data_IF_421299216690
#
_entry.id   IF_421299216690
#
_cell.length_a   1.000
_cell.length_b   1.000
_cell.length_c   1.000
_cell.angle_alpha   90.00
_cell.angle_beta   90.00
_cell.angle_gamma   90.00
#
_symmetry.space_group_name_H-M   'P 1'
#
loop_
_entity.id
_entity.type
_entity.pdbx_description
1 polymer ?
#
# COMPACT_ATOMS: atom_id res chain seq x y z
N UNK A 1 -35.03 21.42 2.93
CA UNK A 1 -34.56 19.72 2.25
C UNK A 1 -33.35 18.64 3.34
N UNK A 2 -34.59 17.98 3.14
CA UNK A 2 -33.67 17.09 4.68
C UNK A 2 -32.70 15.64 3.93
N UNK A 3 -30.92 15.91 4.06
CA UNK A 3 -30.46 15.14 3.85
C UNK A 3 -30.80 13.78 4.36
N UNK A 4 -30.92 12.93 3.25
CA UNK A 4 -30.82 11.47 4.01
C UNK A 4 -29.99 11.10 3.75
N UNK A 5 -29.17 10.41 5.28
CA UNK A 5 -28.31 9.84 5.70
C UNK A 5 -28.53 8.44 4.78
N UNK A 6 -27.97 7.63 3.83
CA UNK A 6 -28.19 6.01 3.86
C UNK A 6 -27.38 5.61 4.43
N UNK A 7 -27.67 5.34 5.44
CA UNK A 7 -27.25 4.41 6.38
C UNK A 7 -26.21 3.11 5.45
N UNK A 8 -24.85 3.42 5.49
CA UNK A 8 -24.10 1.71 5.11
C UNK A 8 -23.94 0.71 6.20
N UNK A 9 -25.02 -0.49 5.53
CA UNK A 9 -24.93 -1.46 6.03
C UNK A 9 -23.49 -1.64 6.99
N UNK A 10 -23.67 -1.99 7.64
CA UNK A 10 -22.27 -2.78 8.10
C UNK A 10 -21.44 -3.90 7.81
N UNK A 11 -20.40 -3.79 7.37
CA UNK A 11 -20.00 -4.97 6.27
C UNK A 11 -19.73 -5.65 7.25
N UNK A 12 -20.05 -7.61 6.71
CA UNK A 12 -20.26 -8.25 7.65
C UNK A 12 -18.60 -8.62 8.46
N UNK A 13 -18.46 -9.09 9.51
CA UNK A 13 -17.21 -9.71 9.88
C UNK A 13 -16.43 -10.62 8.86
N UNK A 14 -15.16 -9.54 8.39
CA UNK A 14 -14.31 -10.19 7.72
C UNK A 14 -13.70 -11.65 8.14
N UNK A 15 -14.03 -12.95 7.26
CA UNK A 15 -13.51 -13.66 7.53
C UNK A 15 -11.83 -13.86 6.77
N UNK A 16 -11.04 -13.09 7.76
CA UNK A 16 -9.92 -12.73 7.24
C UNK A 16 -8.60 -14.31 8.66
N UNK A 17 -8.51 -14.90 7.03
CA UNK A 17 -8.00 -16.19 7.30
C UNK A 17 -6.36 -15.77 7.84
N UNK A 18 -5.83 -16.64 8.27
CA UNK A 18 -4.31 -16.48 8.60
C UNK A 18 -3.29 -15.88 7.54
N UNK A 19 -3.86 -15.92 6.04
CA UNK A 19 -3.23 -16.18 5.09
C UNK A 19 -3.94 -14.51 3.94
N UNK A 20 -4.61 -14.26 4.59
CA UNK A 20 -5.00 -12.64 4.12
C UNK A 20 -6.55 -12.58 3.59
N UNK A 21 -6.97 -11.73 2.90
CA UNK A 21 -7.84 -10.86 2.49
C UNK A 21 -8.48 -11.77 1.15
N UNK A 22 -9.20 -12.22 0.65
CA UNK A 22 -9.70 -13.45 -0.87
C UNK A 22 -11.00 -13.14 -0.60
N UNK A 23 -11.43 -12.05 -2.17
CA UNK A 23 -12.58 -11.90 -2.24
C UNK A 23 -12.69 -11.84 -3.83
N UNK A 24 -14.11 -12.77 -4.06
CA UNK A 24 -14.37 -13.58 -5.42
C UNK A 24 -15.50 -12.77 -5.91
N UNK A 25 -15.30 -12.25 -7.59
CA UNK A 25 -16.30 -11.64 -7.78
C UNK A 25 -16.02 -12.18 -9.47
N UNK A 26 -17.15 -11.95 -10.28
CA UNK A 26 -16.88 -12.03 -11.87
C UNK A 26 -16.23 -10.82 -12.45
N UNK A 27 -15.75 -9.99 -12.37
CA UNK A 27 -14.98 -8.38 -12.86
C UNK A 27 -14.10 -8.65 -13.93
N UNK A 28 -13.95 -7.47 -13.91
CA UNK A 28 -13.38 -7.56 -15.77
C UNK A 28 -12.14 -7.13 -15.33
N UNK A 29 -11.57 -7.05 -13.83
CA UNK A 29 -9.87 -7.12 -14.13
C UNK A 29 -9.81 -7.96 -12.62
N UNK A 30 -8.89 -8.58 -12.00
CA UNK A 30 -8.19 -9.13 -10.98
C UNK A 30 -7.27 -8.06 -10.01
N UNK A 31 -7.80 -7.59 -8.77
CA UNK A 31 -6.52 -6.81 -7.91
C UNK A 31 -6.23 -7.37 -7.04
N UNK A 32 -4.83 -7.47 -7.07
CA UNK A 32 -3.86 -7.78 -6.22
C UNK A 32 -3.41 -6.34 -5.18
N UNK A 33 -3.68 -6.68 -3.95
CA UNK A 33 -3.16 -5.56 -2.95
C UNK A 33 -2.35 -6.15 -1.56
N UNK A 34 -0.97 -5.24 -1.53
CA UNK A 34 0.02 -5.32 -0.24
C UNK A 34 0.15 -4.92 0.69
N UNK A 35 -0.12 -5.23 1.55
CA UNK A 35 -0.10 -4.15 2.83
C UNK A 35 1.53 -3.29 3.18
N UNK A 36 1.29 -2.37 4.10
CA UNK A 36 2.66 -2.09 4.78
C UNK A 36 3.49 -3.02 5.64
N UNK A 37 4.43 -2.31 5.78
CA UNK A 37 6.15 -2.85 6.73
C UNK A 37 6.07 -3.59 7.97
N UNK A 38 5.11 -2.81 8.86
CA UNK A 38 4.80 -3.47 9.85
C UNK A 38 3.05 -3.83 9.98
N UNK A 39 2.50 -3.72 9.17
CA UNK A 39 1.15 -3.78 8.75
C UNK A 39 0.41 -5.19 8.94
N UNK A 40 -0.60 -5.03 8.01
CA UNK A 40 -1.58 -6.70 8.08
C UNK A 40 -2.51 -6.35 6.94
N UNK A 41 -2.81 -7.21 5.90
CA UNK A 41 -3.82 -6.91 5.22
C UNK A 41 -5.18 -6.60 5.49
N UNK A 42 -5.75 -5.97 6.71
CA UNK A 42 -6.60 -5.43 7.24
C UNK A 42 -6.53 -4.06 7.43
N UNK A 43 -5.18 -3.52 6.96
CA UNK A 43 -5.49 -1.88 5.99
C UNK A 43 -5.67 -1.57 4.93
N UNK A 44 -6.08 -2.65 4.22
CA UNK A 44 -6.56 -2.94 2.67
C UNK A 44 -8.12 -3.15 2.77
N UNK A 45 -8.28 -3.47 4.04
CA UNK A 45 -9.75 -4.27 4.09
C UNK A 45 -10.75 -3.24 3.58
N UNK A 46 -11.06 -2.27 3.76
CA UNK A 46 -12.07 -0.75 3.07
C UNK A 46 -11.93 -1.17 1.71
N UNK A 47 -10.64 -0.35 1.32
CA UNK A 47 -10.54 -0.98 -0.12
C UNK A 47 -10.77 -2.54 -0.90
N UNK A 48 -10.31 -2.90 -0.26
CA UNK A 48 -10.55 -4.27 -1.00
C UNK A 48 -12.50 -4.95 -1.09
N UNK A 49 -12.90 -4.45 0.07
CA UNK A 49 -14.44 -4.69 0.00
C UNK A 49 -15.17 -3.72 -1.46
N UNK A 50 -14.52 -2.05 -1.29
CA UNK A 50 -15.15 -1.16 -2.40
C UNK A 50 -15.16 -1.99 -3.51
N UNK A 51 -14.18 -2.34 -3.26
CA UNK A 51 -13.52 -2.91 -5.32
C UNK A 51 -14.36 -4.20 -5.97
N UNK A 52 -14.55 -5.11 -4.63
CA UNK A 52 -15.31 -6.34 -4.75
C UNK A 52 -16.87 -5.97 -4.91
N UNK A 53 -17.17 -4.95 -3.94
CA UNK A 53 -18.73 -4.60 -3.73
C UNK A 53 -19.45 -4.04 -4.95
N UNK A 54 -18.32 -2.57 -5.44
CA UNK A 54 -18.78 -1.62 -6.18
C UNK A 54 -17.66 -2.00 -7.89
N UNK A 55 -17.07 -2.13 -7.66
CA UNK A 55 -16.16 -2.39 -8.91
C UNK A 55 -16.67 -3.89 -9.72
N UNK A 56 -16.84 -4.80 -8.59
CA UNK A 56 -16.98 -6.37 -8.72
C UNK A 56 -15.78 -7.21 -9.28
N UNK A 57 -15.05 -6.70 -9.03
CA UNK A 57 -13.73 -7.33 -8.93
C UNK A 57 -13.14 -8.66 -7.88
N UNK A 58 -12.26 -9.44 -8.65
CA UNK A 58 -11.75 -10.21 -7.60
C UNK A 58 -10.95 -9.36 -7.11
N UNK A 59 -10.35 -9.47 -5.65
CA UNK A 59 -9.36 -8.60 -4.55
C UNK A 59 -8.75 -9.82 -4.00
N UNK A 60 -7.38 -10.02 -4.25
CA UNK A 60 -6.95 -10.64 -3.43
C UNK A 60 -5.27 -9.96 -2.80
N UNK A 61 -5.39 -9.72 -0.95
CA UNK A 61 -4.68 -9.27 -0.40
C UNK A 61 -3.96 -10.24 0.69
N UNK A 62 -2.79 -10.68 -0.04
CA UNK A 62 -2.18 -11.75 0.80
C UNK A 62 -1.28 -11.03 1.87
N UNK A 63 -1.51 -12.15 3.20
CA UNK A 63 -0.37 -11.18 4.15
C UNK A 63 1.40 -12.17 3.35
N UNK A 64 2.09 -10.83 3.58
CA UNK A 64 3.88 -11.07 3.34
C UNK A 64 3.89 -12.35 4.38
N UNK A 65 5.15 -12.16 3.77
CA UNK A 65 5.87 -13.34 4.57
C UNK A 65 6.32 -12.89 6.47
N UNK A 66 6.18 -13.72 7.15
CA UNK A 66 6.36 -13.52 8.30
C UNK A 66 5.46 -12.24 9.61
N UNK A 67 4.32 -11.86 8.52
CA UNK A 67 3.59 -10.72 9.48
C UNK A 67 2.71 -11.77 10.14
N UNK A 68 1.85 -11.35 10.81
CA UNK A 68 1.66 -11.91 11.66
C UNK A 68 2.14 -13.09 12.59
N UNK A 69 3.28 -13.09 12.44
CA UNK A 69 4.14 -13.64 13.57
C UNK A 69 4.45 -13.17 14.43
N UNK A 70 5.29 -13.52 15.76
CA UNK A 70 6.32 -12.34 16.62
C UNK A 70 6.79 -11.90 16.04
N UNK A 71 7.02 -10.65 16.78
CA UNK A 71 7.68 -9.86 16.16
C UNK A 71 9.18 -10.19 16.10
N UNK A 72 10.01 -10.87 16.70
CA UNK A 72 10.89 -11.63 16.84
C UNK A 72 11.22 -12.49 15.57
N UNK A 73 10.48 -13.22 14.81
CA UNK A 73 10.20 -13.48 13.24
C UNK A 73 10.09 -12.77 12.60
N UNK A 74 9.46 -11.33 12.30
CA UNK A 74 9.26 -10.30 11.78
C UNK A 74 10.76 -9.43 11.41
N UNK A 75 11.52 -9.75 12.63
CA UNK A 75 12.67 -8.86 12.51
C UNK A 75 13.74 -9.43 11.92
N UNK A 76 13.91 -10.97 11.66
CA UNK A 76 14.61 -11.27 10.88
C UNK A 76 14.24 -11.59 9.59
N UNK A 77 13.53 -10.98 9.01
CA UNK A 77 12.70 -11.03 7.44
C UNK A 77 13.82 -9.95 6.79
N UNK A 78 14.14 -10.72 5.57
CA UNK A 78 15.42 -10.22 4.61
C UNK A 78 14.53 -9.52 3.68
N UNK A 79 15.06 -8.62 2.81
CA UNK A 79 14.30 -7.63 1.68
C UNK A 79 13.77 -8.80 0.78
N UNK A 80 14.62 -9.45 0.42
CA UNK A 80 14.36 -11.21 0.01
C UNK A 80 13.11 -11.88 -0.25
N UNK A 81 13.23 -12.08 0.92
CA UNK A 81 12.02 -12.95 1.79
C UNK A 81 10.77 -12.28 1.18
N UNK A 82 10.80 -10.50 1.68
CA UNK A 82 9.35 -9.80 1.24
C UNK A 82 9.50 -9.97 0.15
N UNK A 83 10.50 -9.53 -0.73
CA UNK A 83 10.41 -9.67 -2.24
C UNK A 83 9.19 -10.87 -2.70
N UNK A 84 10.21 -12.35 -2.79
CA UNK A 84 9.75 -13.32 -2.39
C UNK A 84 8.64 -13.86 -2.84
N UNK A 85 8.22 -13.27 -1.33
CA UNK A 85 6.35 -13.51 -0.88
C UNK A 85 5.53 -13.06 -1.83
N UNK A 86 6.11 -11.72 -1.96
CA UNK A 86 5.50 -10.79 -2.84
C UNK A 86 4.76 -11.30 -4.56
N UNK A 87 5.94 -11.72 -5.00
CA UNK A 87 6.22 -12.31 -6.58
C UNK A 87 5.69 -13.75 -6.38
N UNK A 88 5.45 -14.58 -5.10
CA UNK A 88 4.70 -15.74 -4.81
C UNK A 88 2.78 -15.24 -5.24
N UNK A 89 2.41 -14.22 -4.23
CA UNK A 89 1.53 -14.08 -4.17
C UNK A 89 0.94 -13.55 -5.90
N UNK A 90 1.63 -12.69 -6.22
CA UNK A 90 1.62 -12.42 -7.68
C UNK A 90 1.68 -13.33 -8.80
N UNK A 91 2.23 -14.41 -8.17
CA UNK A 91 1.96 -15.41 -9.56
C UNK A 91 0.63 -16.18 -9.31
N UNK A 92 -0.12 -16.19 -8.29
CA UNK A 92 -1.36 -16.92 -8.19
C UNK A 92 -2.26 -15.92 -8.79
N UNK A 93 -2.24 -14.39 -8.57
CA UNK A 93 -3.12 -13.62 -8.82
C UNK A 93 -2.08 -13.13 -10.70
N UNK A 94 -2.05 -13.32 -11.45
CA UNK A 94 -1.47 -13.73 -12.65
C UNK A 94 -2.13 -14.93 -13.53
N UNK A 95 -2.15 -15.90 -12.69
CA UNK A 95 -2.80 -16.90 -12.99
C UNK A 95 -4.03 -16.65 -13.30
N UNK A 96 -4.66 -16.31 -12.32
CA UNK A 96 -6.19 -15.89 -11.99
C UNK A 96 -6.35 -15.50 -13.35
N UNK A 97 -5.52 -13.99 -13.13
CA UNK A 97 -6.10 -13.23 -14.58
C UNK A 97 -5.82 -13.89 -15.96
N UNK A 98 -4.67 -14.30 -16.08
CA UNK A 98 -4.81 -15.26 -16.92
C UNK A 98 -5.73 -16.08 -17.71
N UNK A 99 -6.35 -17.35 -16.62
CA UNK A 99 -7.42 -18.00 -16.83
C UNK A 99 -8.72 -17.56 -16.90
N UNK A 100 -9.22 -16.29 -16.61
CA UNK A 100 -10.25 -15.28 -16.68
C UNK A 100 -10.09 -14.69 -17.63
N UNK A 101 -9.17 -14.63 -18.61
CA UNK A 101 -8.85 -13.74 -19.87
C UNK A 101 -8.80 -11.87 -19.31
N UNK A 102 -8.89 -11.57 -18.51
CA UNK A 102 -8.54 -9.92 -17.65
C UNK A 102 -7.40 -9.47 -17.26
N UNK A 103 -7.54 -8.63 -17.54
CA UNK A 103 -5.97 -7.46 -17.16
C UNK A 103 -5.89 -7.82 -15.30
N UNK A 104 -4.26 -7.62 -15.32
CA UNK A 104 -3.89 -7.65 -13.65
C UNK A 104 -4.01 -5.96 -13.11
N UNK A 105 -4.73 -5.55 -11.97
CA UNK A 105 -3.76 -4.11 -11.46
C UNK A 105 -3.40 -4.70 -10.35
N UNK A 106 -1.68 -4.78 -10.16
CA UNK A 106 -1.58 -4.78 -8.59
C UNK A 106 -1.54 -3.33 -8.28
N UNK A 107 -1.31 -3.25 -6.83
CA UNK A 107 -1.65 -1.96 -6.17
C UNK A 107 -0.64 -2.34 -4.17
N UNK A 108 -0.37 -0.88 -3.50
CA UNK A 108 0.03 -1.88 -2.29
C UNK A 108 0.37 -0.20 -1.60
N UNK A 109 -0.26 -0.26 -0.51
CA UNK A 109 0.50 0.42 0.77
C UNK A 109 1.87 0.64 1.32
N UNK A 110 2.46 2.10 1.10
CA UNK A 110 4.05 2.11 1.30
C UNK A 110 4.81 0.96 1.21
N UNK A 111 5.11 -0.19 2.00
CA UNK A 111 6.07 -1.06 1.51
C UNK A 111 5.62 -2.03 0.04
N UNK A 112 4.58 -2.23 0.25
CA UNK A 112 3.74 -2.25 -0.54
C UNK A 112 3.71 -2.24 -2.09
N UNK A 113 3.84 -0.18 -2.02
CA UNK A 113 3.30 -0.08 -3.45
C UNK A 113 4.63 -0.06 -4.04
N UNK A 114 6.33 -0.01 -3.05
CA UNK A 114 7.61 -0.46 -3.46
C UNK A 114 7.44 -2.24 -4.13
N UNK A 115 7.58 -3.03 -3.79
CA UNK A 115 7.12 -4.27 -3.73
C UNK A 115 6.13 -4.36 -5.15
N UNK A 116 4.93 -3.46 -5.65
CA UNK A 116 4.40 -3.96 -6.56
C UNK A 116 5.18 -3.10 -7.90
N UNK A 117 5.60 -2.04 -7.32
CA UNK A 117 6.71 -1.56 -8.64
C UNK A 117 7.55 -2.07 -8.82
N UNK A 118 8.53 -3.08 -8.07
CA UNK A 118 9.41 -3.71 -8.75
C UNK A 118 9.00 -4.89 -9.63
N UNK A 119 7.71 -5.63 -8.95
CA UNK A 119 7.03 -6.60 -9.78
C UNK A 119 6.37 -5.80 -11.12
N UNK A 120 5.95 -5.07 -10.83
CA UNK A 120 5.53 -4.42 -12.70
C UNK A 120 6.79 -4.31 -13.57
N UNK A 121 8.19 -3.62 -12.92
CA UNK A 121 9.28 -3.90 -13.84
C UNK A 121 9.79 -5.19 -14.65
N UNK A 122 9.27 -6.47 -13.49
CA UNK A 122 10.02 -7.60 -13.95
C UNK A 122 8.88 -8.63 -14.98
N UNK A 123 7.60 -8.30 -14.46
CA UNK A 123 6.38 -8.40 -15.55
C UNK A 123 5.57 -7.64 -16.18
N UNK A 124 6.57 -6.25 -17.07
CA UNK A 124 5.60 -5.63 -17.82
C UNK A 124 4.69 -5.89 -18.77
N UNK A 125 4.99 -7.37 -19.21
CA UNK A 125 3.83 -7.74 -20.02
C UNK A 125 2.15 -8.50 -19.39
N UNK A 126 2.76 -8.34 -17.84
CA UNK A 126 1.39 -9.31 -17.42
C UNK A 126 0.70 -8.12 -16.02
N UNK A 127 1.82 -7.24 -15.84
CA UNK A 127 1.01 -5.55 -15.21
C UNK A 127 0.28 -5.10 -15.76
N UNK A 128 -0.88 -5.00 -15.90
CA UNK A 128 -1.88 -3.63 -16.52
C UNK A 128 -1.58 -2.82 -16.01
N UNK A 129 -1.76 -2.26 -15.11
CA UNK A 129 -1.53 -1.06 -13.93
C UNK A 129 -1.01 -1.04 -12.43
N UNK A 130 -0.42 -0.22 -12.12
CA UNK A 130 -0.05 -0.08 -10.80
C UNK A 130 -0.54 1.12 -9.92
N UNK A 131 -0.96 0.38 -8.63
CA UNK A 131 -1.25 2.09 -7.68
C UNK A 131 -0.96 1.82 -6.66
N UNK A 132 0.32 2.72 -6.28
CA UNK A 132 1.15 3.33 -5.16
C UNK A 132 0.51 4.35 -4.25
N UNK A 133 -0.21 3.39 -2.99
CA UNK A 133 -0.40 4.25 -1.94
C UNK A 133 0.34 4.58 -0.95
N UNK A 134 0.46 5.91 -0.21
CA UNK A 134 1.69 6.68 0.26
C UNK A 134 3.32 5.87 -0.15
N UNK A 135 3.42 5.31 -1.13
CA UNK A 135 4.76 4.74 -1.29
C UNK A 135 6.09 4.95 -0.64
N UNK A 136 6.41 4.64 0.15
CA UNK A 136 8.12 4.77 0.47
C UNK A 136 8.86 4.61 -0.14
N UNK A 137 9.65 5.67 -0.34
CA UNK A 137 10.87 5.83 -0.99
C UNK A 137 11.73 6.80 0.18
N UNK A 138 11.43 7.53 0.51
CA UNK A 138 12.17 8.53 1.90
C UNK A 138 11.19 8.18 2.87
N UNK A 139 12.09 8.18 4.05
CA UNK A 139 10.94 8.20 5.46
C UNK A 139 11.50 9.67 6.05
N UNK A 140 10.74 10.96 5.76
CA UNK A 140 10.94 12.16 5.66
C UNK A 140 9.50 12.93 5.57
N UNK A 141 8.42 12.33 6.61
CA UNK A 141 6.99 12.57 7.14
C UNK A 141 7.43 13.52 8.20
N UNK A 142 6.75 14.46 8.69
CA UNK A 142 6.96 15.40 10.13
C UNK A 142 6.97 14.65 11.54
N UNK A 143 6.71 13.40 11.36
CA UNK A 143 6.79 12.85 12.70
C UNK A 143 8.10 12.00 12.39
N UNK A 144 8.82 11.37 11.83
CA UNK A 144 9.70 10.41 11.65
C UNK A 144 10.67 11.25 12.78
N UNK A 145 11.52 10.44 13.57
CA UNK A 145 12.20 11.13 14.51
C UNK A 145 13.78 10.94 13.80
N UNK A 146 14.60 12.37 14.03
CA UNK A 146 15.65 12.68 13.62
C UNK A 146 16.65 11.43 13.54
N UNK A 147 16.85 10.20 14.51
CA UNK A 147 17.60 9.42 14.69
C UNK A 147 17.49 8.24 13.51
N UNK A 148 16.02 8.29 12.67
CA UNK A 148 15.96 7.17 11.37
C UNK A 148 17.17 7.77 10.85
N UNK A 149 17.73 8.76 10.60
CA UNK A 149 19.37 9.49 9.68
C UNK A 149 20.36 8.46 9.96
N UNK A 150 20.61 7.99 11.35
CA UNK A 150 21.50 6.67 12.04
C UNK A 150 20.99 5.51 11.10
N UNK A 151 20.33 5.04 10.40
CA UNK A 151 20.26 3.45 10.32
C UNK A 151 20.71 3.43 9.64
N UNK A 152 21.15 3.97 8.50
CA UNK A 152 22.39 3.53 7.31
C UNK A 152 23.71 3.05 8.02
N UNK A 153 24.25 3.53 9.13
CA UNK A 153 24.95 3.56 9.93
C UNK A 153 25.06 2.37 10.72
N UNK A 154 23.74 2.05 11.34
CA UNK A 154 23.35 0.62 12.55
C UNK A 154 23.31 -0.64 11.27
N UNK A 155 23.07 -0.16 9.95
CA UNK A 155 23.22 -1.67 9.29
C UNK A 155 24.63 -2.29 9.38
N UNK A 156 25.39 -1.37 9.15
CA UNK A 156 26.79 -1.96 9.26
C UNK A 156 27.12 -2.69 10.79
N UNK A 157 26.31 -2.44 11.96
CA UNK A 157 26.67 -3.40 12.99
C UNK A 157 25.55 -4.06 13.50
N UNK A 158 25.77 -5.00 14.19
CA UNK A 158 25.33 -5.48 15.43
C UNK A 158 23.98 -5.16 15.84
N UNK A 159 23.91 -4.11 16.42
CA UNK A 159 22.59 -2.74 16.70
C UNK A 159 21.75 -3.01 16.43
N UNK A 160 21.59 -3.36 14.87
CA UNK A 160 20.29 -3.27 14.14
C UNK A 160 19.54 -4.57 14.49
N UNK A 161 20.02 -5.61 15.13
CA UNK A 161 19.46 -6.82 15.74
C UNK A 161 18.64 -6.48 17.49
N UNK A 162 18.91 -5.38 17.70
CA UNK A 162 18.61 -5.49 19.18
C UNK A 162 17.77 -4.22 19.31
N UNK A 163 17.82 -3.48 17.72
CA UNK A 163 16.80 -2.02 18.77
C UNK A 163 15.61 -2.32 17.90
N UNK A 164 14.75 -1.36 18.55
CA UNK A 164 13.36 -1.43 17.96
C UNK A 164 12.85 -0.11 18.09
N UNK A 165 12.01 0.69 17.54
CA UNK A 165 11.44 1.97 17.62
C UNK A 165 10.27 1.29 18.21
N UNK A 166 9.20 2.10 18.99
CA UNK A 166 7.96 2.30 18.96
C UNK A 166 7.26 3.02 18.27
N UNK A 167 6.17 2.66 18.11
CA UNK A 167 5.87 3.44 16.94
C UNK A 167 4.57 4.32 17.77
N UNK A 168 4.47 5.72 17.60
CA UNK A 168 4.19 6.90 18.58
C UNK A 168 3.01 7.52 17.51
N UNK A 169 1.79 7.74 18.56
CA UNK A 169 0.85 9.00 18.04
C UNK A 169 1.13 9.85 16.74
N UNK A 170 1.04 9.73 15.83
CA UNK A 170 -0.44 9.62 15.27
C UNK A 170 -0.63 8.29 14.65
N UNK A 171 0.41 7.16 14.76
CA UNK A 171 0.04 5.88 13.79
C UNK A 171 -0.16 5.89 12.89
N UNK A 172 0.20 6.82 11.42
CA UNK A 172 -0.38 7.11 10.16
C UNK A 172 -1.70 7.36 10.00
N UNK A 173 -3.03 8.05 11.32
CA UNK A 173 -3.96 8.03 11.08
C UNK A 173 -4.32 9.23 11.74
N UNK A 174 -5.19 10.04 10.82
CA UNK A 174 -5.83 11.13 10.77
C UNK A 174 -7.16 11.08 12.15
N UNK A 175 -7.99 10.01 11.61
CA UNK A 175 -9.01 9.64 12.08
C UNK A 175 -8.54 9.22 13.93
N UNK A 176 -9.52 10.53 14.85
CA UNK A 176 -8.80 10.17 16.57
C UNK A 176 -9.53 8.96 16.34
N UNK A 177 -10.68 8.79 16.24
CA UNK A 177 -11.38 7.55 16.88
C UNK A 177 -10.56 6.06 16.87
N UNK A 178 -9.70 5.87 15.36
CA UNK A 178 -9.24 4.55 15.33
C UNK A 178 -8.18 4.38 15.68
N UNK A 179 -7.34 6.14 15.80
CA UNK A 179 -6.23 6.33 16.67
C UNK A 179 -5.97 5.68 18.29
N UNK A 180 -6.76 6.37 18.83
CA UNK A 180 -7.67 5.72 20.00
C UNK A 180 -7.66 4.11 20.31
N UNK A 181 -8.46 3.74 19.33
CA UNK A 181 -8.44 2.41 19.56
C UNK A 181 -7.26 1.23 19.27
N UNK A 182 -6.25 1.81 18.22
CA UNK A 182 -4.98 1.51 17.96
C UNK A 182 -3.72 1.97 19.14
N UNK A 183 -4.12 3.06 19.88
CA UNK A 183 -3.18 3.91 21.30
C UNK A 183 -3.99 2.52 21.98
N UNK A 184 -5.23 2.06 22.64
CA UNK A 184 -5.53 1.14 23.49
C UNK A 184 -5.39 -0.08 23.39
N UNK A 185 -4.57 -0.51 21.83
CA UNK A 185 -4.33 -1.91 21.73
C UNK A 185 -2.66 -2.07 21.94
N UNK A 186 -1.90 -1.02 21.43
CA UNK A 186 -0.71 -0.89 21.64
C UNK A 186 0.05 -0.93 22.75
N UNK A 187 -1.20 -0.07 23.69
CA UNK A 187 -0.04 0.07 25.39
C UNK A 187 -0.53 -1.26 25.89
N UNK A 188 -1.24 -1.90 25.58
CA UNK A 188 -1.30 -3.56 26.14
C UNK A 188 -0.23 -4.52 25.50
N UNK A 189 0.43 -3.82 24.49
CA UNK A 189 1.14 -5.04 23.70
C UNK A 189 2.65 -4.86 24.74
N UNK A 190 3.43 -5.69 25.00
CA UNK A 190 4.82 -5.39 25.47
C UNK A 190 6.00 -6.31 24.83
N UNK A 191 7.07 -5.91 24.28
CA UNK A 191 8.13 -6.41 23.39
C UNK A 191 8.17 -7.69 23.43
N UNK A 192 8.09 -8.54 24.93
CA UNK A 192 8.19 -9.90 24.54
C UNK A 192 6.62 -10.43 24.55
N UNK A 193 5.57 -9.95 24.80
CA UNK A 193 4.44 -10.45 24.86
C UNK A 193 3.90 -10.31 23.51
N UNK A 194 4.29 -9.71 22.09
CA UNK A 194 3.56 -9.49 20.67
C UNK A 194 4.00 -10.32 20.16
N UNK A 195 3.57 -11.45 21.10
CA UNK A 195 3.38 -13.06 20.19
C UNK A 195 2.52 -13.10 18.80
N UNK A 196 1.49 -11.83 18.93
CA UNK A 196 0.64 -12.56 18.22
C UNK A 196 0.09 -10.72 17.97
N UNK A 197 0.56 -10.87 16.07
CA UNK A 197 -0.12 -9.29 15.79
C UNK A 197 -1.59 -8.95 16.30
N UNK A 198 -1.25 -7.94 16.45
CA UNK A 198 -2.92 -7.36 16.46
C UNK A 198 -3.34 -7.52 15.16
N UNK A 199 -4.87 -7.40 15.01
CA UNK A 199 -5.54 -7.18 13.61
C UNK A 199 -4.60 -5.95 12.67
N UNK A 200 -4.43 -5.14 13.24
CA UNK A 200 -3.79 -3.73 12.83
C UNK A 200 -2.06 -3.55 12.37
N UNK A 201 -1.92 -4.59 12.96
CA UNK A 201 -0.15 -4.52 12.72
C UNK A 201 0.89 -4.78 14.28
N UNK A 202 2.08 -4.25 14.70
CA UNK A 202 2.81 -4.54 14.83
C UNK A 202 2.86 -2.74 15.52
N UNK A 203 2.90 -3.08 17.65
CA UNK A 203 3.51 -1.54 17.79
C UNK A 203 4.93 -1.30 18.16
N UNK A 204 6.08 -2.10 17.20
CA UNK A 204 6.89 -1.87 17.44
C UNK A 204 7.76 -2.20 16.30
N UNK A 205 9.06 -1.23 15.79
CA UNK A 205 9.57 -1.97 14.23
C UNK A 205 10.89 -1.79 14.95
N UNK A 206 11.10 -3.18 14.03
CA UNK A 206 12.79 -3.77 14.33
C UNK A 206 13.59 -2.89 13.66
N UNK A 207 14.49 -2.09 14.00
CA UNK A 207 15.99 -1.25 12.91
C UNK A 207 16.38 -2.53 11.57
N UNK A 208 16.31 -3.52 11.94
CA UNK A 208 16.86 -4.20 11.04
C UNK A 208 15.70 -4.04 9.80
N UNK A 209 14.54 -4.17 9.95
CA UNK A 209 13.36 -4.43 8.58
C UNK A 209 13.85 -2.85 8.15
N UNK A 210 13.74 -1.91 8.55
CA UNK A 210 14.05 -0.47 8.46
C UNK A 210 15.63 -0.49 7.05
N UNK A 211 16.62 -1.44 7.78
CA UNK A 211 17.63 -1.50 6.78
C UNK A 211 17.62 -2.59 5.55
N UNK A 212 16.62 -3.48 5.44
CA UNK A 212 16.16 -4.44 4.43
C UNK A 212 15.22 -3.79 3.56
N UNK A 213 13.96 -2.31 4.14
CA UNK A 213 13.68 -1.93 3.48
C UNK A 213 14.32 -0.87 2.89
N UNK A 214 15.57 -0.48 3.06
CA UNK A 214 16.52 0.51 2.17
C UNK A 214 16.93 -0.23 1.18
N UNK A 215 17.34 -1.41 1.35
CA UNK A 215 18.09 -2.26 0.33
C UNK A 215 16.68 -2.57 -1.01
N UNK A 216 15.57 -2.57 -0.54
CA UNK A 216 14.06 -2.61 -1.36
C UNK A 216 14.32 -1.08 -2.45
N UNK A 217 14.45 -0.33 -1.64
CA UNK A 217 14.24 1.19 -2.22
C UNK A 217 15.20 1.31 -2.81
N UNK A 218 16.44 0.92 -2.67
CA UNK A 218 17.70 1.77 -3.53
C UNK A 218 17.57 0.64 -4.70
N UNK A 219 16.76 -0.68 -4.85
CA UNK A 219 16.64 -1.32 -6.24
C UNK A 219 15.54 -0.56 -6.96
N UNK A 220 14.28 -0.55 -6.26
CA UNK A 220 12.90 0.13 -6.79
C UNK A 220 13.29 1.28 -7.52
N UNK A 221 14.06 2.25 -6.82
CA UNK A 221 14.65 3.90 -7.43
C UNK A 221 16.00 3.63 -9.09
N UNK A 222 16.08 2.28 -8.73
CA UNK A 222 16.93 1.58 -10.48
C UNK A 222 15.92 1.43 -11.34
N UNK A 223 15.14 1.05 -10.88
CA UNK A 223 13.97 0.35 -11.85
C UNK A 223 12.48 0.67 -12.41
N UNK A 224 12.53 2.14 -11.61
CA UNK A 224 11.49 3.03 -12.23
C UNK A 224 11.12 3.45 -13.43
N UNK A 225 12.25 3.52 -14.38
CA UNK A 225 12.10 3.58 -15.73
C UNK A 225 11.56 2.51 -16.39
N UNK A 226 11.92 1.41 -15.91
CA UNK A 226 11.42 0.17 -16.71
C UNK A 226 9.65 -0.14 -16.53
N UNK A 227 9.10 0.63 -15.33
CA UNK A 227 7.86 0.26 -14.95
C UNK A 227 7.30 1.01 -15.63
N UNK A 228 6.61 0.56 -17.46
CA UNK A 228 5.88 1.13 -18.28
C UNK A 228 4.45 1.06 -18.32
N UNK A 229 3.95 0.40 -17.71
CA UNK A 229 2.04 0.49 -17.71
C UNK A 229 1.64 1.54 -16.98
N UNK A 230 0.30 1.87 -16.88
CA UNK A 230 -0.34 2.95 -16.70
C UNK A 230 -0.38 2.92 -14.51
N UNK A 231 -0.25 4.11 -14.36
CA UNK A 231 0.87 4.29 -12.72
C UNK A 231 -0.44 5.08 -12.06
N UNK A 232 -1.20 4.89 -10.99
CA UNK A 232 -1.79 5.48 -10.16
C UNK A 232 -0.46 6.00 -8.55
N UNK A 233 -0.65 6.91 -8.85
CA UNK A 233 0.10 7.28 -7.39
C UNK A 233 -0.97 8.05 -6.35
N UNK A 234 -1.15 8.10 -5.21
CA UNK A 234 -2.10 8.61 -4.10
C UNK A 234 -1.07 8.61 -2.78
N UNK A 235 -1.53 10.05 -2.60
CA UNK A 235 -0.47 10.62 -1.22
C UNK A 235 -1.19 11.26 -0.29
N UNK A 236 -1.14 11.29 0.87
CA UNK A 236 -1.52 12.34 1.56
C UNK A 236 -0.53 14.05 1.81
N UNK A 237 -0.89 15.03 1.97
CA UNK A 237 -0.58 16.30 1.96
C UNK A 237 0.70 16.36 3.28
N UNK A 238 -0.14 15.62 3.84
CA UNK A 238 0.50 15.74 5.28
C UNK A 238 0.68 14.43 6.19
N UNK A 239 1.53 13.58 5.20
CA UNK A 239 1.81 12.41 5.31
C UNK A 239 2.42 12.27 6.70
N UNK A 240 2.62 11.57 7.73
CA UNK A 240 3.62 11.59 9.31
C UNK A 240 4.41 10.77 8.61
N UNK A 241 4.70 9.83 7.87
CA UNK A 241 6.10 8.81 7.96
C UNK A 241 6.59 9.62 6.84
N UNK A 242 6.27 9.71 4.90
CA UNK A 242 6.37 9.97 4.12
C UNK A 242 6.26 10.90 3.15
N UNK A 243 7.10 12.36 3.07
CA UNK A 243 6.44 13.57 2.65
C UNK A 243 5.65 13.41 1.12
N UNK A 244 5.18 14.01 0.52
CA UNK A 244 4.97 14.62 -0.87
C UNK A 244 5.90 13.90 -1.83
N UNK A 245 7.38 14.29 -1.30
CA UNK A 245 8.33 14.16 -2.51
C UNK A 245 8.65 12.43 -2.62
N UNK A 246 7.78 11.83 -1.99
CA UNK A 246 8.21 10.11 -2.35
C UNK A 246 7.23 9.82 -3.80
N UNK A 247 5.96 10.39 -3.42
CA UNK A 247 4.97 10.41 -4.78
C UNK A 247 5.54 10.99 -6.09
N UNK A 248 6.12 12.13 -5.58
CA UNK A 248 6.46 13.53 -6.86
C UNK A 248 7.94 12.41 -6.88
N UNK A 249 8.57 12.17 -6.42
CA UNK A 249 10.09 11.12 -7.54
C UNK A 249 9.45 10.37 -7.99
N UNK A 250 8.56 9.07 -7.58
CA UNK A 250 8.21 8.72 -8.54
C UNK A 250 7.40 8.87 -9.46
N UNK A 251 6.49 9.59 -9.79
CA UNK A 251 6.08 10.76 -10.86
C UNK A 251 7.17 10.95 -11.89
N UNK A 252 8.07 11.65 -11.58
CA UNK A 252 9.46 12.21 -12.33
C UNK A 252 9.77 11.03 -13.07
N UNK A 253 10.43 9.64 -12.41
CA UNK A 253 11.13 8.98 -12.73
C UNK A 253 11.14 7.67 -13.36
N UNK A 254 9.08 7.38 -13.77
CA UNK A 254 8.83 6.41 -14.05
C UNK A 254 9.02 6.13 -15.54
N UNK A 255 8.72 4.92 -16.18
CA UNK A 255 8.95 4.91 -17.57
C UNK A 255 7.33 5.07 -18.06
N UNK A 256 6.40 5.13 -17.05
CA UNK A 256 4.74 5.01 -17.69
C UNK A 256 4.37 6.39 -18.27
N UNK A 257 3.88 6.04 -19.64
CA UNK A 257 3.20 7.58 -20.40
C UNK A 257 2.20 7.88 -19.56
N UNK A 258 1.10 6.79 -18.74
CA UNK A 258 0.09 7.11 -18.29
C UNK A 258 0.74 6.88 -16.75
N UNK A 259 0.36 8.75 -15.87
CA UNK A 259 0.37 8.60 -14.88
C UNK A 259 -0.25 9.62 -14.06
N UNK A 260 -0.87 9.47 -12.98
CA UNK A 260 -2.06 10.34 -12.19
C UNK A 260 -1.67 10.59 -10.77
N UNK A 261 -1.48 11.75 -10.13
CA UNK A 261 -0.91 12.01 -8.93
C UNK A 261 -2.13 12.52 -8.42
N UNK A 262 -2.36 12.10 -7.13
CA UNK A 262 -4.01 12.48 -6.15
C UNK A 262 -3.41 12.92 -5.45
N UNK A 263 -3.43 13.77 -4.48
CA UNK A 263 -3.35 14.52 -3.27
C UNK A 263 -4.73 14.58 -2.38
N UNK A 264 -4.50 14.07 -0.99
CA UNK A 264 -5.73 13.87 -0.38
C UNK A 264 -5.44 14.86 0.99
N UNK A 265 -6.25 15.61 1.39
CA UNK A 265 -5.58 16.96 2.49
C UNK A 265 -5.86 16.76 4.08
N UNK A 266 -6.77 15.66 4.05
CA UNK A 266 -7.38 14.98 5.38
C UNK A 266 -6.71 13.57 5.96
N UNK A 267 -6.04 13.09 5.44
CA UNK A 267 -5.19 11.67 5.79
C UNK A 267 -4.16 11.99 6.01
N UNK A 268 -3.16 11.00 7.11
CA UNK A 268 -1.63 10.83 7.17
C UNK A 268 -1.12 9.57 6.51
N UNK A 269 -0.47 8.75 6.96
CA UNK A 269 0.21 7.47 6.25
C UNK A 269 -0.77 6.60 5.53
N UNK A 270 -1.53 6.18 6.49
CA UNK A 270 -2.24 4.77 6.22
C UNK A 270 -3.96 5.59 5.82
N UNK A 271 -3.36 6.02 4.56
CA UNK A 271 -4.67 6.56 3.59
C UNK A 271 -5.89 5.35 3.07
N UNK A 272 -5.04 4.04 3.57
CA UNK A 272 -6.29 3.07 2.98
C UNK A 272 -7.50 2.92 4.22
N UNK A 273 -6.82 3.03 5.33
CA UNK A 273 -7.97 3.14 6.63
C UNK A 273 -8.62 4.50 7.21
N UNK A 274 -7.96 5.96 6.53
CA UNK A 274 -7.90 6.83 7.27
C UNK A 274 -9.46 7.69 6.90
N UNK A 275 -9.34 8.86 7.26
CA UNK A 275 -10.44 9.96 6.68
C UNK A 275 -10.82 10.14 5.40
N UNK A 276 -10.16 9.70 4.48
CA UNK A 276 -10.60 9.92 3.24
C UNK A 276 -10.43 8.55 2.49
N UNK A 277 -10.40 7.04 3.20
CA UNK A 277 -10.83 6.41 2.65
C UNK A 277 -11.56 5.43 1.79
N UNK A 278 -12.16 6.54 1.61
CA UNK A 278 -13.23 6.44 0.62
C UNK A 278 -13.30 6.99 -0.79
N UNK A 279 -12.82 8.00 -0.67
CA UNK A 279 -11.80 8.59 -1.90
C UNK A 279 -10.90 8.07 -2.25
N UNK A 280 -9.83 7.57 -1.53
CA UNK A 280 -8.82 6.36 -2.15
C UNK A 280 -9.11 5.06 -2.96
N UNK A 281 -10.59 4.50 -2.60
CA UNK A 281 -11.00 3.58 -3.14
C UNK A 281 -12.03 3.70 -4.41
N UNK A 282 -12.81 5.11 -4.47
CA UNK A 282 -13.34 5.76 -6.02
C UNK A 282 -11.96 6.07 -6.97
N UNK A 283 -11.11 6.35 -6.53
CA UNK A 283 -9.74 6.79 -7.39
C UNK A 283 -9.33 5.35 -7.95
N UNK A 284 -8.86 4.24 -6.79
CA UNK A 284 -8.53 3.12 -7.41
C UNK A 284 -9.86 2.56 -8.90
N UNK A 285 -10.83 2.97 -8.23
CA UNK A 285 -11.79 2.00 -8.99
C UNK A 285 -12.32 2.49 -10.58
N UNK A 286 -11.67 3.89 -10.39
CA UNK A 286 -11.85 4.61 -11.66
C UNK A 286 -10.50 4.12 -12.28
N UNK A 287 -8.94 3.97 -11.71
CA UNK A 287 -7.94 3.54 -12.21
C UNK A 287 -8.37 1.98 -12.83
N UNK A 288 -8.92 1.18 -12.00
CA UNK A 288 -9.05 -0.42 -12.90
C UNK A 288 -10.02 -0.09 -13.93
N UNK A 289 -11.14 0.19 -14.16
CA UNK A 289 -11.80 0.98 -14.96
C UNK A 289 -10.99 1.48 -16.47
N UNK A 290 -10.59 2.36 -16.23
CA UNK A 290 -9.30 3.22 -16.92
C UNK A 290 -8.54 1.63 -17.94
N UNK A 291 -8.29 1.29 -16.83
CA UNK A 291 -7.06 -0.42 -17.44
C UNK A 291 -7.77 -1.22 -18.43
N UNK A 292 -9.38 -1.79 -18.22
CA UNK A 292 -9.99 -2.17 -18.33
C UNK A 292 -10.36 -1.58 -20.33
N UNK A 293 -10.82 -0.32 -20.26
CA UNK A 293 -11.15 -0.09 -21.43
C UNK A 293 -9.48 0.53 -22.43
N UNK A 294 -8.57 1.00 -21.16
CA UNK A 294 -7.35 0.90 -22.34
C UNK A 294 -6.82 -0.44 -23.19
N UNK A 295 -7.45 -1.58 -22.18
CA UNK A 295 -6.95 -3.09 -22.77
C UNK A 295 -8.12 -3.06 -23.95
N UNK A 296 -9.09 -2.58 -23.77
CA UNK A 296 -10.12 -3.41 -25.07
C UNK A 296 -10.55 -1.92 -26.22
N UNK A 297 -9.13 -1.18 -25.94
CA UNK A 297 -8.96 -0.23 -26.98
C UNK A 297 -9.87 0.85 -27.21
N UNK A 298 -11.07 1.03 -25.65
CA UNK A 298 -12.12 2.38 -25.75
C UNK A 298 -11.38 3.61 -25.58
N UNK A 299 -10.04 3.18 -25.19
CA UNK A 299 -9.41 4.79 -24.50
C UNK A 299 -8.51 4.61 -25.00
N UNK A 300 -8.65 6.01 -26.09
CA UNK A 300 -6.69 6.26 -27.07
C UNK A 300 -6.15 7.20 -25.80
N UNK A 301 -4.45 7.04 -26.37
CA UNK A 301 -3.86 7.40 -25.20
C UNK A 301 -4.35 9.23 -24.81
N UNK A 302 -4.05 9.39 -23.68
CA UNK A 302 -4.59 10.29 -23.16
C UNK A 302 -3.05 11.50 -23.23
N UNK A 303 -3.57 12.92 -24.09
CA UNK A 303 -2.83 13.66 -23.95
C UNK A 303 -2.45 14.21 -22.87
N UNK A 304 -1.11 14.55 -22.29
CA UNK A 304 -0.45 15.43 -21.58
C UNK A 304 -1.74 17.14 -21.50
N UNK A 305 -2.19 17.02 -20.39
CA UNK A 305 -2.70 18.06 -20.15
C UNK A 305 -3.66 18.59 -19.09
N UNK A 306 -3.96 18.12 -18.03
CA UNK A 306 -4.84 18.52 -16.95
C UNK A 306 -4.73 18.94 -15.40
N UNK A 307 -3.13 20.05 -15.93
CA UNK A 307 -3.04 20.89 -14.86
C UNK A 307 -3.29 22.07 -15.14
N UNK A 308 -4.14 22.64 -14.20
CA UNK A 308 -4.81 24.45 -15.00
C UNK A 308 -6.42 24.32 -15.54
N UNK A 309 -7.13 24.46 -14.82
CA UNK A 309 -8.49 24.80 -15.27
C UNK A 309 -9.44 24.68 -14.06
N UNK A 310 -9.45 24.31 -12.71
CA UNK A 310 -10.39 24.59 -11.95
C UNK A 310 -9.86 25.56 -10.76
N UNK A 311 -9.37 26.44 -11.43
CA UNK A 311 -8.62 27.47 -10.41
C UNK A 311 -9.41 29.41 -9.94
N UNK A 312 -10.61 28.81 -11.46
CA UNK A 312 -11.31 30.67 -11.48
C UNK A 312 -12.85 30.20 -11.63
N UNK A 313 -13.71 29.54 -10.90
CA UNK A 313 -15.02 30.01 -11.08
C UNK A 313 -15.94 29.76 -10.06
#
# INVERSE_FOLDING_TARGET
MAVEWAWVKPVPPVDITDCGIFLEAPGGCVVMLLHGLTGSPTELGYIAYHLQYRGRYPVRCPRLVNHGQPLSVLAQTSWQQLYDSAKEAFMDARQESRARNVPLVIGGLSLGAVLCLMLAAEFPEDVAGVACLSPTLFYDGWNVPWVHKLIPLMDFTPLKYFAYFREDEPFGLRDEVLRGKIAAQYNKSSIHESGHSSSLGYAHFPVRLFCEMRHLISRCKRILPDVACPVLLVQAEHDDMTSPRNSQYIFDHIGSTWRELVMLKESYHVITADLERATVAAHLQRFCESVIEMRDGSLGPVAEDATEAEANA
#
